data_IF_167810427856
#
_entry.id   IF_167810427856
#
_cell.length_a   1.000
_cell.length_b   1.000
_cell.length_c   1.000
_cell.angle_alpha   90.00
_cell.angle_beta   90.00
_cell.angle_gamma   90.00
#
_symmetry.space_group_name_H-M   'P 1'
#
loop_
_entity.id
_entity.type
_entity.pdbx_description
1 polymer ?
#
# COMPACT_ATOMS: atom_id res chain seq x y z
N UNK A 1 20.82 69.46 4.85
CA UNK A 1 20.97 68.20 3.69
C UNK A 1 21.29 66.73 4.37
N UNK A 2 21.17 66.89 5.69
CA UNK A 2 21.94 65.95 6.12
C UNK A 2 20.75 64.31 6.35
N UNK A 3 19.28 64.86 6.72
CA UNK A 3 18.25 64.13 6.87
C UNK A 3 18.00 62.77 5.93
N UNK A 4 18.17 62.88 4.40
CA UNK A 4 17.53 62.31 3.39
C UNK A 4 18.07 61.03 3.18
N UNK A 5 19.32 60.95 3.61
CA UNK A 5 20.58 59.93 3.36
C UNK A 5 20.24 58.74 4.53
N UNK A 6 20.31 59.17 5.74
CA UNK A 6 19.30 58.12 6.89
C UNK A 6 18.06 57.24 6.25
N UNK A 7 17.03 57.45 5.68
CA UNK A 7 16.50 57.30 5.15
C UNK A 7 16.20 55.84 3.91
N UNK A 8 17.17 56.60 3.18
CA UNK A 8 17.66 55.38 2.30
C UNK A 8 18.74 54.52 2.29
N UNK A 9 19.78 54.98 3.71
CA UNK A 9 20.39 53.74 3.91
C UNK A 9 19.44 52.50 5.24
N UNK A 10 18.68 52.69 5.49
CA UNK A 10 17.54 52.02 6.26
C UNK A 10 16.91 50.99 5.23
N UNK A 11 16.15 51.70 4.40
CA UNK A 11 15.47 51.12 3.12
C UNK A 11 16.29 49.72 2.30
N UNK A 12 17.66 50.53 2.46
CA UNK A 12 18.86 49.22 1.73
C UNK A 12 18.89 48.17 2.37
N UNK A 13 18.83 48.21 3.85
CA UNK A 13 19.39 47.50 4.74
C UNK A 13 17.68 46.29 5.00
N UNK A 14 16.87 47.32 4.93
CA UNK A 14 15.68 46.24 4.66
C UNK A 14 15.22 45.55 3.88
N UNK A 15 15.57 46.15 2.70
CA UNK A 15 15.93 45.23 1.29
C UNK A 15 16.75 44.26 1.90
N UNK A 16 17.88 44.25 2.17
CA UNK A 16 18.84 43.22 1.95
C UNK A 16 18.45 42.26 3.09
N UNK A 17 17.77 42.56 3.96
CA UNK A 17 17.47 41.50 4.75
C UNK A 17 16.16 40.87 4.66
N UNK A 18 15.60 41.32 4.16
CA UNK A 18 14.38 40.86 2.80
C UNK A 18 15.47 39.81 1.86
N UNK A 19 15.82 40.33 1.17
CA UNK A 19 16.70 39.69 0.21
C UNK A 19 16.97 38.45 0.98
N UNK A 20 17.98 38.13 1.99
CA UNK A 20 18.76 37.09 2.57
C UNK A 20 17.53 36.12 3.25
N UNK A 21 16.60 36.32 4.08
CA UNK A 21 15.49 36.38 4.43
C UNK A 21 14.75 35.10 3.01
N UNK A 22 14.21 35.58 1.81
CA UNK A 22 13.98 35.09 0.96
C UNK A 22 14.96 33.86 0.85
N UNK A 23 16.26 34.41 0.70
CA UNK A 23 16.79 33.49 0.19
C UNK A 23 17.01 32.38 1.10
N UNK A 24 17.21 32.48 2.39
CA UNK A 24 17.20 31.26 3.46
C UNK A 24 15.68 30.18 3.46
N UNK A 25 14.58 30.79 3.28
CA UNK A 25 13.10 30.51 3.23
C UNK A 25 12.92 29.69 2.07
N UNK A 26 12.93 29.82 1.01
CA UNK A 26 12.94 29.44 -0.30
C UNK A 26 13.93 27.90 -0.39
N UNK A 27 15.15 27.82 0.20
CA UNK A 27 15.66 26.90 0.21
C UNK A 27 15.22 25.82 1.31
N UNK A 28 14.78 26.22 2.10
CA UNK A 28 14.04 25.72 3.72
C UNK A 28 12.60 24.85 3.05
N UNK A 29 11.83 25.90 2.34
CA UNK A 29 10.76 25.23 2.10
C UNK A 29 10.72 24.34 0.85
N UNK A 30 11.46 24.11 0.15
CA UNK A 30 12.40 23.28 -1.01
C UNK A 30 12.35 22.06 -0.22
N UNK A 31 13.23 21.79 0.66
CA UNK A 31 13.93 21.12 1.78
C UNK A 31 12.47 20.09 2.57
N UNK A 32 12.05 20.77 3.18
CA UNK A 32 10.63 20.68 3.66
C UNK A 32 9.27 20.29 2.99
N UNK A 33 9.33 20.26 1.49
CA UNK A 33 8.47 19.80 0.66
C UNK A 33 8.66 18.59 0.21
N UNK A 34 10.28 18.75 -0.20
CA UNK A 34 10.76 16.94 -0.85
C UNK A 34 10.69 15.97 0.73
N UNK A 35 10.71 16.25 1.62
CA UNK A 35 10.74 15.65 2.75
C UNK A 35 9.72 15.20 3.25
N UNK A 36 8.42 16.09 2.86
CA UNK A 36 6.89 15.50 2.79
C UNK A 36 6.54 14.59 2.04
N UNK A 37 7.30 14.75 0.45
CA UNK A 37 7.06 13.66 -0.76
C UNK A 37 7.57 12.67 -0.82
N UNK A 38 9.05 12.41 0.29
CA UNK A 38 8.99 11.39 0.81
C UNK A 38 8.64 10.28 1.51
N UNK A 39 7.96 10.55 3.08
CA UNK A 39 7.44 10.45 3.80
C UNK A 39 5.96 10.07 3.05
N UNK A 40 5.46 10.90 2.09
CA UNK A 40 4.24 10.21 1.18
C UNK A 40 4.35 8.98 0.93
N UNK A 41 5.17 8.95 0.13
CA UNK A 41 5.55 7.94 -1.08
C UNK A 41 5.86 6.71 -0.45
N UNK A 42 7.43 6.48 0.63
CA UNK A 42 7.34 5.83 1.64
C UNK A 42 6.35 5.15 2.52
N UNK A 43 4.96 6.37 3.01
CA UNK A 43 3.65 5.93 3.43
C UNK A 43 3.03 5.00 2.70
N UNK A 44 3.06 5.66 1.36
CA UNK A 44 2.28 4.85 0.08
C UNK A 44 2.90 3.17 -0.28
N UNK A 45 4.02 3.05 -0.21
CA UNK A 45 4.62 2.01 -0.54
C UNK A 45 4.72 0.70 0.55
N UNK A 46 4.43 1.70 1.81
CA UNK A 46 4.64 0.25 2.61
C UNK A 46 3.78 0.12 2.90
N UNK A 47 2.50 0.58 2.65
CA UNK A 47 0.73 0.09 2.66
C UNK A 47 0.37 -0.89 1.67
N UNK A 48 0.84 -0.61 0.21
CA UNK A 48 0.93 -0.86 -1.04
C UNK A 48 1.87 -2.55 -0.63
N UNK A 49 2.87 -2.64 0.14
CA UNK A 49 3.62 -3.88 0.59
C UNK A 49 2.83 -4.72 1.64
N UNK A 50 2.37 -3.85 2.68
CA UNK A 50 1.28 -4.94 3.90
C UNK A 50 0.16 -5.35 3.00
N UNK A 51 -0.59 -4.51 2.30
CA UNK A 51 -1.49 -5.04 1.22
C UNK A 51 -1.20 -6.23 0.96
N UNK A 52 0.03 -6.29 -0.22
CA UNK A 52 0.26 -6.99 -0.98
C UNK A 52 1.04 -8.55 -0.36
N UNK A 53 1.67 -8.35 0.76
CA UNK A 53 2.12 -9.37 2.18
C UNK A 53 0.72 -10.24 2.24
N UNK A 54 -0.62 -9.22 2.65
CA UNK A 54 -1.58 -10.20 3.49
C UNK A 54 -2.30 -10.69 2.40
N UNK A 55 -2.83 -10.49 1.13
CA UNK A 55 -3.17 -11.26 0.05
C UNK A 55 -2.24 -12.08 -0.45
N UNK A 56 -0.90 -12.63 -0.51
CA UNK A 56 0.08 -12.92 -0.53
C UNK A 56 -0.14 -14.54 0.27
N UNK A 57 -0.23 -14.08 1.48
CA UNK A 57 -0.12 -15.05 2.57
C UNK A 57 -1.17 -15.80 2.59
N UNK A 58 -2.73 -14.96 2.53
CA UNK A 58 -3.90 -15.36 2.66
C UNK A 58 -4.14 -16.64 1.14
N UNK A 59 -3.49 -15.43 0.39
CA UNK A 59 -3.69 -17.18 -1.04
C UNK A 59 -2.83 -18.16 -0.77
N UNK A 60 -1.54 -18.53 -0.25
CA UNK A 60 -0.54 -19.15 0.41
C UNK A 60 -1.38 -20.07 1.62
N UNK A 61 -1.82 -19.47 2.30
CA UNK A 61 -2.91 -20.86 3.17
C UNK A 61 -3.78 -21.16 3.07
N UNK A 62 -4.65 -20.77 2.00
CA UNK A 62 -5.94 -21.53 1.45
C UNK A 62 -5.34 -22.80 0.54
N UNK A 63 -4.36 -21.98 -0.17
CA UNK A 63 -3.56 -23.56 -0.98
C UNK A 63 -3.04 -24.00 -0.10
N UNK A 64 -2.52 -24.28 1.18
CA UNK A 64 -1.77 -25.06 2.16
C UNK A 64 -3.26 -25.93 2.55
N UNK A 65 -4.41 -25.45 3.20
CA UNK A 65 -5.40 -25.63 3.65
C UNK A 65 -6.05 -26.53 2.42
N UNK A 66 -6.17 -26.87 1.23
CA UNK A 66 -6.63 -27.42 0.19
C UNK A 66 -5.92 -28.66 -0.02
N UNK A 67 -4.61 -28.34 0.28
CA UNK A 67 -3.69 -29.83 -0.07
C UNK A 67 -3.95 -30.50 0.97
N UNK A 68 -3.66 -30.24 2.14
CA UNK A 68 -4.13 -30.63 3.50
C UNK A 68 -5.31 -31.37 3.58
N UNK A 69 -6.09 -31.27 2.74
CA UNK A 69 -7.64 -31.32 2.90
C UNK A 69 -7.35 -32.67 1.71
N UNK A 70 -7.08 -32.18 0.76
CA UNK A 70 -6.77 -33.23 -0.33
C UNK A 70 -5.64 -35.03 0.11
N UNK A 71 -4.41 -34.26 0.77
CA UNK A 71 -3.68 -34.97 1.67
C UNK A 71 -4.94 -36.27 2.77
N UNK A 72 -5.67 -35.76 3.59
CA UNK A 72 -6.77 -36.28 4.26
C UNK A 72 -7.57 -37.14 3.46
N UNK A 73 -7.77 -37.12 2.21
CA UNK A 73 -8.82 -37.64 1.43
C UNK A 73 -10.15 -36.84 2.06
N UNK A 74 -10.21 -35.31 2.58
CA UNK A 74 -11.09 -34.95 2.41
C UNK A 74 -12.43 -34.32 1.25
N UNK A 75 -13.61 -34.16 1.48
CA UNK A 75 -14.44 -33.32 0.40
C UNK A 75 -14.24 -32.29 -0.04
N UNK A 76 -13.00 -32.19 -0.95
CA UNK A 76 -12.95 -30.46 -1.45
C UNK A 76 -14.20 -30.57 -2.90
N UNK A 77 -15.38 -29.98 -2.26
CA UNK A 77 -16.16 -29.89 -3.00
C UNK A 77 -16.61 -28.20 -3.33
N UNK A 78 -17.00 -27.46 -4.18
CA UNK A 78 -17.63 -26.07 -4.37
C UNK A 78 -18.10 -26.09 -3.10
N UNK A 79 -19.24 -26.26 -2.10
CA UNK A 79 -19.84 -26.05 -1.16
C UNK A 79 -18.99 -26.16 0.26
N UNK A 80 -17.91 -26.89 0.11
CA UNK A 80 -16.61 -26.47 1.07
C UNK A 80 -16.14 -25.20 0.84
N UNK A 81 -15.58 -25.42 -0.62
CA UNK A 81 -14.65 -24.16 -1.13
C UNK A 81 -15.48 -22.94 -0.74
N UNK A 82 -17.00 -22.63 -0.94
CA UNK A 82 -17.85 -21.55 -0.41
C UNK A 82 -17.32 -21.14 1.21
N UNK A 83 -17.39 -22.06 1.95
CA UNK A 83 -17.90 -22.02 3.32
C UNK A 83 -16.05 -21.86 3.98
N UNK A 84 -14.87 -22.26 3.10
CA UNK A 84 -13.34 -21.41 3.09
C UNK A 84 -13.56 -19.79 2.99
N UNK A 85 -14.31 -19.80 1.70
CA UNK A 85 -14.01 -18.37 0.76
C UNK A 85 -14.68 -17.69 2.10
N UNK A 86 -16.16 -18.10 2.35
CA UNK A 86 -16.21 -17.01 3.75
C UNK A 86 -15.81 -16.74 4.67
N UNK A 87 -15.11 -17.55 4.92
CA UNK A 87 -14.50 -17.80 6.48
C UNK A 87 -13.21 -16.88 6.24
N UNK A 88 -12.54 -16.86 5.15
CA UNK A 88 -11.08 -16.19 4.63
C UNK A 88 -11.71 -14.34 4.68
N UNK A 89 -12.95 -14.34 4.01
CA UNK A 89 -12.95 -12.94 3.61
C UNK A 89 -13.99 -12.05 5.07
N UNK A 90 -14.48 -12.88 5.65
CA UNK A 90 -15.09 -12.48 7.31
C UNK A 90 -13.32 -11.91 8.20
N UNK A 91 -12.37 -12.96 8.20
CA UNK A 91 -11.14 -12.70 8.54
C UNK A 91 -10.39 -11.88 8.58
N UNK A 92 -10.12 -11.72 7.34
CA UNK A 92 -9.34 -11.16 6.15
C UNK A 92 -9.50 -9.58 5.65
N UNK A 93 -10.84 -9.71 5.79
CA UNK A 93 -11.48 -8.38 4.79
C UNK A 93 -11.15 -7.97 3.16
N UNK A 94 -10.77 -9.66 2.64
CA UNK A 94 -10.38 -9.61 1.45
C UNK A 94 -11.37 -10.55 0.40
N UNK A 95 -11.02 -9.91 -0.73
CA UNK A 95 -12.26 -10.82 -1.76
C UNK A 95 -11.88 -11.90 -2.25
N UNK A 96 -12.36 -13.15 -1.81
CA UNK A 96 -11.70 -14.36 -2.00
C UNK A 96 -12.44 -15.03 -3.24
N UNK A 97 -12.11 -15.92 -4.18
CA UNK A 97 -12.80 -16.62 -5.25
C UNK A 97 -12.14 -17.93 -5.16
N UNK A 98 -13.18 -19.29 -4.78
CA UNK A 98 -12.60 -20.03 -5.22
C UNK A 98 -13.63 -21.22 -5.69
N UNK A 99 -12.87 -21.81 -6.95
CA UNK A 99 -13.43 -22.42 -7.55
C UNK A 99 -13.08 -24.07 -8.26
N UNK A 100 -14.02 -25.13 -8.15
CA UNK A 100 -13.15 -26.43 -8.41
C UNK A 100 -13.80 -26.63 -9.95
N UNK A 101 -13.35 -27.07 -10.86
CA UNK A 101 -13.37 -27.68 -11.98
C UNK A 101 -12.57 -28.98 -12.27
N UNK A 102 -13.65 -29.81 -11.99
CA UNK A 102 -12.73 -31.60 -11.64
C UNK A 102 -11.79 -31.74 -10.61
N UNK A 103 -10.94 -31.52 -11.61
CA UNK A 103 -9.75 -32.23 -10.18
C UNK A 103 -8.94 -30.54 -9.94
N UNK A 104 -9.04 -29.76 -10.68
CA UNK A 104 -8.05 -28.14 -10.13
C UNK A 104 -9.44 -27.60 -9.62
N UNK A 105 -8.67 -26.95 -8.38
CA UNK A 105 -9.38 -25.96 -7.88
C UNK A 105 -8.86 -24.16 -8.13
N UNK A 106 -9.31 -23.18 -8.38
CA UNK A 106 -8.53 -22.11 -8.96
C UNK A 106 -8.96 -21.12 -7.42
N UNK A 107 -7.91 -20.84 -7.10
CA UNK A 107 -7.82 -19.90 -5.69
C UNK A 107 -7.52 -18.24 -6.79
N UNK A 108 -8.40 -17.30 -5.83
CA UNK A 108 -8.31 -15.96 -6.42
C UNK A 108 -7.92 -15.35 -4.69
N UNK A 109 -7.56 -14.44 -4.55
CA UNK A 109 -7.47 -13.25 -3.31
C UNK A 109 -7.15 -12.17 -3.93
N UNK A 110 -8.08 -11.45 -3.41
CA UNK A 110 -7.89 -9.63 -4.69
C UNK A 110 -8.18 -8.97 -2.59
N UNK A 111 -7.63 -7.67 -3.09
CA UNK A 111 -7.96 -6.32 -2.05
C UNK A 111 -9.03 -5.68 -2.68
N UNK A 112 -10.02 -5.60 -1.71
CA UNK A 112 -11.11 -4.77 -2.22
C UNK A 112 -10.95 -2.92 -3.05
N UNK A 113 -9.80 -2.50 -3.02
CA UNK A 113 -9.03 -1.54 -3.53
C UNK A 113 -8.35 -2.08 -5.15
N UNK A 114 -8.09 -3.37 -5.10
CA UNK A 114 -7.21 -4.09 -6.62
C UNK A 114 -5.97 -3.18 -6.22
N UNK A 115 -5.36 -2.83 -5.12
CA UNK A 115 -4.17 -3.43 -5.01
C UNK A 115 -3.21 -4.32 -5.25
N UNK A 116 -3.67 -5.08 -4.95
CA UNK A 116 -2.90 -6.40 -5.05
C UNK A 116 -4.23 -7.58 -5.14
N UNK A 117 -3.35 -8.38 -5.90
CA UNK A 117 -4.41 -10.05 -6.46
C UNK A 117 -2.72 -11.15 -5.95
N UNK A 118 -3.93 -12.14 -5.73
CA UNK A 118 -3.12 -13.36 -5.73
C UNK A 118 -3.62 -14.05 -6.40
N UNK A 119 -3.40 -15.35 -7.67
CA UNK A 119 -3.86 -16.18 -8.21
C UNK A 119 -3.11 -17.70 -8.51
N UNK A 120 -3.72 -18.80 -8.29
CA UNK A 120 -3.29 -19.77 -8.18
C UNK A 120 -4.35 -21.04 -8.71
N UNK A 121 -3.62 -22.25 -9.49
CA UNK A 121 -4.16 -23.62 -9.65
C UNK A 121 -4.00 -24.99 -8.73
N UNK A 122 -4.44 -25.54 -8.20
CA UNK A 122 -3.89 -26.80 -7.29
C UNK A 122 -4.77 -27.73 -7.90
N UNK A 123 -3.90 -28.76 -8.59
CA UNK A 123 -4.46 -30.31 -8.76
C UNK A 123 -4.49 -31.14 -7.91
N UNK A 124 -5.49 -31.85 -7.79
CA UNK A 124 -6.06 -33.28 -6.24
C UNK A 124 -5.89 -33.90 -6.62
N UNK A 125 -5.49 -34.85 -5.97
CA UNK A 125 -4.65 -36.41 -5.94
C UNK A 125 -5.90 -37.07 -6.19
#
# INVERSE_FOLDING_TARGET
MSDNRLGFLDSQKGLILSGIALLLILPALLITSTYLMMIQEGGEATSIQSTSDKVFYTGLDIENTIHQMDLYDMNVNNSTLDSIERKYEINTALEVELHRTDNIVTIKVTDPKKTAEYSSQINLS
#
